data_IF_107305228106
#
_entry.id   IF_107305228106
#
_cell.length_a   1.000
_cell.length_b   1.000
_cell.length_c   1.000
_cell.angle_alpha   90.00
_cell.angle_beta   90.00
_cell.angle_gamma   90.00
#
_symmetry.space_group_name_H-M   'P 1'
#
loop_
_entity.id
_entity.type
_entity.pdbx_description
1 polymer ?
#
# COMPACT_ATOMS: atom_id res chain seq x y z
N UNK A 1 17.27 25.58 -0.87
CA UNK A 1 16.43 25.89 -1.20
C UNK A 1 15.34 25.32 -1.91
N UNK A 2 14.31 24.62 -1.78
CA UNK A 2 13.66 22.98 -1.74
C UNK A 2 12.57 22.95 -2.81
N UNK A 3 12.61 22.02 -3.13
CA UNK A 3 12.31 21.58 -4.70
C UNK A 3 10.74 22.01 -5.14
N UNK A 4 10.19 22.32 -4.55
CA UNK A 4 8.89 22.45 -3.66
C UNK A 4 8.68 24.07 -4.12
N UNK A 5 9.91 25.06 -4.27
CA UNK A 5 9.39 26.18 -4.79
C UNK A 5 9.46 26.52 -5.95
N UNK A 6 10.50 25.75 -6.73
CA UNK A 6 10.66 25.59 -8.09
C UNK A 6 9.66 24.75 -8.90
N UNK A 7 8.75 24.29 -8.40
CA UNK A 7 7.54 23.52 -9.07
C UNK A 7 6.48 24.38 -9.63
N UNK A 8 6.53 25.15 -8.12
CA UNK A 8 5.39 26.06 -8.00
C UNK A 8 5.50 27.82 -9.04
N UNK A 9 6.81 27.96 -9.17
CA UNK A 9 6.79 29.49 -10.16
C UNK A 9 6.98 28.57 -11.69
N UNK A 10 6.80 27.58 -12.05
CA UNK A 10 6.80 27.09 -13.21
C UNK A 10 5.45 26.82 -13.04
N UNK A 11 4.59 26.63 -12.33
CA UNK A 11 3.28 26.36 -12.96
C UNK A 11 2.22 27.40 -13.14
N UNK A 12 2.88 28.75 -12.55
CA UNK A 12 2.25 29.70 -12.83
C UNK A 12 1.53 30.19 -14.54
N UNK A 13 2.32 29.72 -15.27
CA UNK A 13 1.53 29.93 -16.82
C UNK A 13 0.89 28.82 -17.23
N UNK A 14 -0.11 28.87 -17.85
CA UNK A 14 -0.65 28.57 -18.38
C UNK A 14 -0.72 26.76 -19.37
N UNK A 15 0.85 26.89 -19.70
CA UNK A 15 2.01 26.42 -20.46
C UNK A 15 2.27 24.76 -19.47
N UNK A 16 2.76 26.07 -18.28
CA UNK A 16 3.16 25.10 -16.88
C UNK A 16 2.41 23.81 -16.05
N UNK A 17 1.22 24.69 -16.13
CA UNK A 17 0.18 23.81 -15.86
C UNK A 17 -0.70 22.67 -16.96
N UNK A 18 -0.04 22.88 -18.40
CA UNK A 18 -0.34 21.90 -19.57
C UNK A 18 0.55 20.78 -18.84
N UNK A 19 1.29 21.14 -19.47
CA UNK A 19 3.03 20.07 -19.30
C UNK A 19 2.72 18.88 -17.97
N UNK A 20 2.58 19.62 -16.70
CA UNK A 20 2.23 19.59 -15.50
C UNK A 20 1.04 18.13 -15.66
N UNK A 21 0.00 18.64 -16.19
CA UNK A 21 -1.24 17.50 -16.66
C UNK A 21 -0.77 16.15 -17.71
N UNK A 22 -0.13 16.93 -18.63
CA UNK A 22 0.22 15.69 -19.38
C UNK A 22 1.28 15.23 -19.03
N UNK A 23 1.99 15.12 -18.00
CA UNK A 23 3.38 14.63 -17.23
C UNK A 23 2.38 13.57 -16.22
N UNK A 24 1.61 13.88 -15.87
CA UNK A 24 0.62 13.23 -14.95
C UNK A 24 -0.28 12.38 -16.03
N UNK A 25 -0.71 12.26 -16.91
CA UNK A 25 -1.73 11.81 -17.38
C UNK A 25 -0.77 10.46 -18.32
N UNK A 26 0.42 10.84 -18.53
CA UNK A 26 1.18 10.01 -19.56
C UNK A 26 1.89 9.03 -18.44
N UNK A 27 1.60 9.05 -17.08
CA UNK A 27 2.54 7.69 -16.28
C UNK A 27 1.59 6.58 -16.60
N UNK A 28 2.81 5.81 -16.76
CA UNK A 28 2.35 4.16 -16.98
C UNK A 28 2.05 3.57 -15.68
N UNK A 29 0.62 2.90 -15.30
CA UNK A 29 0.09 2.04 -14.88
C UNK A 29 0.65 0.74 -14.23
N UNK A 30 1.10 0.12 -13.03
CA UNK A 30 1.72 -1.14 -13.22
C UNK A 30 0.49 -2.11 -12.25
N UNK A 31 -0.22 -2.58 -12.41
CA UNK A 31 -0.90 -3.41 -11.24
C UNK A 31 0.20 -4.58 -10.83
N UNK A 32 0.32 -4.25 -9.41
CA UNK A 32 0.62 -5.63 -8.96
C UNK A 32 0.37 -6.53 -7.72
N UNK A 33 0.60 -7.59 -7.22
CA UNK A 33 0.25 -8.14 -5.98
C UNK A 33 1.30 -8.31 -5.07
N UNK A 34 1.35 -8.72 -3.47
CA UNK A 34 1.62 -9.37 -2.38
C UNK A 34 1.44 -10.40 -2.13
N UNK A 35 2.48 -11.50 -2.47
CA UNK A 35 1.26 -13.28 -1.62
C UNK A 35 2.89 -14.02 -1.36
N UNK A 36 2.34 -14.91 0.03
CA UNK A 36 3.32 -15.64 0.61
C UNK A 36 2.34 -15.86 1.83
N UNK A 37 2.89 -17.03 2.41
CA UNK A 37 2.21 -17.18 4.51
C UNK A 37 1.76 -16.32 5.04
N UNK A 38 1.28 -16.95 5.43
CA UNK A 38 0.75 -16.30 6.92
C UNK A 38 1.31 -15.85 7.55
N UNK A 39 1.69 -13.97 8.52
CA UNK A 39 2.75 -13.94 9.36
C UNK A 39 4.23 -13.36 8.12
N UNK A 40 4.40 -13.64 6.88
CA UNK A 40 4.98 -13.44 6.23
C UNK A 40 5.47 -11.31 6.34
N UNK A 41 4.57 -10.76 6.61
CA UNK A 41 4.89 -9.66 6.47
C UNK A 41 3.81 -8.49 5.51
N UNK A 42 3.22 -9.05 4.79
CA UNK A 42 2.44 -8.61 3.25
C UNK A 42 1.86 -7.70 3.67
N UNK A 43 0.46 -7.14 4.23
CA UNK A 43 0.12 -5.99 4.79
C UNK A 43 0.83 -5.54 5.30
N UNK A 44 1.84 -5.37 6.01
CA UNK A 44 2.72 -4.87 6.58
C UNK A 44 3.34 -4.26 5.86
N UNK A 45 4.17 -4.60 4.66
CA UNK A 45 4.83 -4.29 3.94
C UNK A 45 4.12 -3.12 2.82
N UNK A 46 2.74 -3.44 2.76
CA UNK A 46 2.28 -2.47 1.92
C UNK A 46 1.69 -1.45 2.89
N UNK A 47 1.12 -1.69 3.74
CA UNK A 47 0.91 -0.10 4.68
C UNK A 47 2.32 0.62 4.47
N UNK A 48 3.24 0.02 5.10
CA UNK A 48 4.52 0.83 4.87
C UNK A 48 4.83 2.17 3.37
N UNK A 49 4.62 1.07 2.62
CA UNK A 49 5.08 1.81 1.41
C UNK A 49 3.96 2.98 1.23
N UNK A 50 2.43 2.90 1.39
CA UNK A 50 1.50 3.60 1.66
C UNK A 50 1.76 5.13 2.42
N UNK A 51 2.51 4.89 3.74
CA UNK A 51 2.97 5.58 4.18
C UNK A 51 4.08 6.44 4.03
N UNK A 52 5.33 5.39 3.26
CA UNK A 52 6.38 6.10 2.98
C UNK A 52 5.85 6.98 1.48
N UNK A 53 4.73 7.06 1.09
CA UNK A 53 4.74 7.60 -0.60
C UNK A 53 3.60 8.93 -0.04
N UNK A 54 3.65 9.06 1.21
CA UNK A 54 2.75 10.77 1.66
C UNK A 54 1.43 10.35 0.88
N UNK A 55 0.65 9.48 0.74
CA UNK A 55 -0.63 9.53 -0.01
C UNK A 55 -1.78 9.32 1.75
N UNK A 56 -0.79 9.31 2.92
CA UNK A 56 -1.78 9.33 3.84
C UNK A 56 -2.01 10.95 4.95
N UNK A 57 -3.03 11.02 4.74
CA UNK A 57 -3.88 12.27 5.18
C UNK A 57 -3.06 11.92 6.93
N UNK A 58 -2.95 13.28 7.55
CA UNK A 58 -2.05 13.32 8.90
C UNK A 58 -3.10 12.93 10.18
N UNK A 59 -4.45 13.14 9.56
CA UNK A 59 -5.61 12.29 10.45
C UNK A 59 -5.71 10.86 10.49
N UNK A 60 -5.67 10.30 9.32
CA UNK A 60 -5.88 8.84 9.00
C UNK A 60 -4.01 8.35 9.66
N UNK A 61 -3.36 8.91 9.81
CA UNK A 61 -1.91 8.48 10.62
C UNK A 61 -2.13 8.18 11.94
N UNK A 62 -3.20 9.39 13.12
CA UNK A 62 -2.97 9.30 13.71
C UNK A 62 -4.89 8.50 14.79
N UNK A 63 -5.10 8.10 13.54
CA UNK A 63 -5.95 7.33 13.97
C UNK A 63 -5.79 5.57 13.85
N UNK A 64 -4.86 5.56 12.74
CA UNK A 64 -3.70 4.45 12.67
C UNK A 64 -3.33 3.85 14.15
N UNK A 65 -2.12 5.49 14.54
CA UNK A 65 -1.66 5.14 16.01
C UNK A 65 -2.70 4.77 16.85
N UNK A 66 -4.10 5.06 16.96
CA UNK A 66 -4.68 5.08 18.12
C UNK A 66 -5.33 3.60 18.18
N UNK A 67 -5.53 2.82 16.80
CA UNK A 67 -5.88 1.48 16.84
C UNK A 67 -4.96 0.37 17.25
N UNK A 68 -3.41 0.84 16.42
CA UNK A 68 -2.48 0.22 16.66
C UNK A 68 -2.05 -0.22 18.03
N UNK A 69 -2.76 1.01 19.02
CA UNK A 69 -2.34 0.56 20.49
C UNK A 69 -3.41 -0.10 21.16
N UNK A 70 -4.49 -0.18 19.95
CA UNK A 70 -6.47 -1.46 20.88
C UNK A 70 -5.87 -2.98 20.49
N UNK A 71 -5.90 -2.49 19.38
CA UNK A 71 -5.64 -3.83 18.24
C UNK A 71 -3.99 -4.41 17.27
N UNK A 72 -2.89 -3.56 17.26
CA UNK A 72 -1.68 -3.71 16.76
C UNK A 72 -1.24 -5.09 17.12
N UNK A 73 -0.62 -5.66 16.52
CA UNK A 73 0.23 -7.28 16.70
C UNK A 73 1.77 -7.03 16.97
N UNK A 74 2.21 -5.03 16.46
CA UNK A 74 3.61 -4.80 16.71
C UNK A 74 3.69 -4.06 17.63
N UNK A 75 2.84 -4.22 19.03
CA UNK A 75 3.24 -3.21 20.32
C UNK A 75 3.18 -2.31 20.52
N UNK A 76 4.17 -0.83 20.73
CA UNK A 76 4.29 0.38 20.80
C UNK A 76 4.33 0.76 19.67
N UNK A 77 5.09 0.22 18.16
CA UNK A 77 5.15 0.70 17.20
C UNK A 77 3.60 0.65 16.51
N UNK A 78 3.77 1.73 15.20
CA UNK A 78 2.36 1.58 14.29
C UNK A 78 2.16 0.58 13.67
N UNK A 79 1.72 -0.11 13.58
CA UNK A 79 0.93 -1.61 13.13
C UNK A 79 0.09 -0.87 11.41
N UNK A 80 0.75 -1.09 10.82
CA UNK A 80 0.23 -0.45 9.23
C UNK A 80 0.11 -1.40 8.61
N UNK A 81 -0.58 -2.80 8.45
CA UNK A 81 -1.37 -3.44 8.24
C UNK A 81 -3.03 -3.36 8.59
N UNK A 82 -2.91 -2.63 9.23
CA UNK A 82 -4.46 -1.94 10.06
C UNK A 82 -4.76 -0.82 8.87
N UNK A 83 -4.05 -0.41 7.80
CA UNK A 83 -4.57 0.76 6.80
C UNK A 83 -4.76 -0.06 6.03
N UNK A 84 -4.60 -1.55 5.68
CA UNK A 84 -5.15 -2.25 4.36
C UNK A 84 -6.14 -3.22 4.32
N UNK A 85 -6.31 -3.70 5.56
CA UNK A 85 -7.02 -4.65 6.49
C UNK A 85 -8.54 -4.27 6.06
N UNK A 86 -9.82 -4.14 5.56
CA UNK A 86 -10.81 -3.52 5.28
C UNK A 86 -11.83 -4.17 6.41
N UNK A 87 -11.67 -5.55 6.72
CA UNK A 87 -13.21 -6.18 7.76
C UNK A 87 -12.60 -6.46 9.08
N UNK A 88 -13.91 -5.97 9.73
CA UNK A 88 -13.34 -6.54 11.34
C UNK A 88 -12.81 -7.96 11.66
N UNK A 89 -13.52 -8.99 11.08
CA UNK A 89 -13.00 -10.26 11.01
C UNK A 89 -11.55 -10.38 10.81
N UNK A 90 -10.69 -9.37 10.02
CA UNK A 90 -9.51 -9.54 9.73
C UNK A 90 -8.84 -9.14 10.47
N UNK A 91 -8.98 -7.90 11.42
CA UNK A 91 -8.70 -7.61 12.63
C UNK A 91 -8.96 -8.41 13.44
N UNK A 92 -9.56 -9.27 13.87
CA UNK A 92 -10.05 -9.94 15.33
C UNK A 92 -9.21 -11.15 14.91
N UNK A 93 -8.73 -11.59 13.90
CA UNK A 93 -7.83 -13.09 13.31
C UNK A 93 -6.71 -12.33 13.06
N UNK A 94 -6.13 -11.43 12.78
CA UNK A 94 -4.54 -10.58 12.41
C UNK A 94 -4.51 -11.50 11.44
N UNK A 95 -5.47 -11.87 10.46
CA UNK A 95 -4.99 -12.15 9.07
C UNK A 95 -5.80 -11.90 7.87
N UNK A 96 -4.96 -11.62 6.51
CA UNK A 96 -5.85 -10.85 5.65
C UNK A 96 -6.54 -11.72 4.75
N UNK A 97 -8.17 -11.83 4.72
CA UNK A 97 -9.25 -12.77 4.55
C UNK A 97 -9.57 -12.50 2.75
N UNK A 98 -9.77 -11.27 2.68
CA UNK A 98 -10.41 -10.42 1.21
C UNK A 98 -9.48 -9.95 0.85
N UNK A 99 -9.28 -9.91 -0.74
CA UNK A 99 -8.20 -8.60 -1.71
C UNK A 99 -8.28 -7.33 -1.36
N UNK A 100 -7.74 -6.72 -0.55
CA UNK A 100 -7.46 -5.37 -0.56
C UNK A 100 -6.91 -4.19 -1.70
N UNK A 101 -7.34 -3.84 -2.62
CA UNK A 101 -6.86 -3.00 -3.68
C UNK A 101 -6.77 -1.47 -2.84
N UNK A 102 -5.35 -0.98 -3.12
CA UNK A 102 -4.95 0.00 -3.08
C UNK A 102 -3.99 0.90 -3.65
N UNK A 103 -3.86 2.31 -4.37
CA UNK A 103 -3.56 3.28 -4.91
C UNK A 103 -2.40 3.76 -4.31
N UNK A 104 -1.14 4.27 -5.10
CA UNK A 104 -0.16 4.85 -4.99
C UNK A 104 0.46 5.41 -5.99
N UNK A 105 0.82 6.32 -5.98
CA UNK A 105 2.11 6.59 -7.22
C UNK A 105 3.40 7.68 -6.65
N UNK A 106 4.27 7.36 -7.38
CA UNK A 106 5.58 7.95 -7.51
C UNK A 106 5.60 9.27 -8.51
N UNK A 107 7.01 9.86 -8.35
CA UNK A 107 7.29 11.06 -9.27
C UNK A 107 7.22 10.23 -10.46
N UNK A 108 7.45 8.97 -11.16
CA UNK A 108 7.62 8.26 -12.02
C UNK A 108 6.70 7.12 -12.79
N UNK A 109 5.58 6.95 -11.37
CA UNK A 109 4.97 5.94 -12.56
C UNK A 109 3.53 5.86 -11.32
N UNK A 110 2.16 5.21 -11.60
CA UNK A 110 1.51 4.69 -10.83
C UNK A 110 1.37 3.34 -11.00
N UNK A 111 0.54 3.38 -9.43
CA UNK A 111 0.58 1.94 -8.48
C UNK A 111 -1.18 1.25 -8.63
N UNK A 112 -1.58 0.22 -8.96
CA UNK A 112 -2.18 -0.57 -8.14
C UNK A 112 -1.75 -1.70 -7.29
N UNK A 113 -1.83 -1.71 -6.05
CA UNK A 113 -1.36 -2.91 -5.33
C UNK A 113 -2.83 -3.51 -4.68
N UNK A 114 -2.85 -4.84 -5.34
CA UNK A 114 -3.20 -6.00 -4.19
C UNK A 114 -2.57 -6.85 -3.24
N UNK A 115 -3.35 -6.35 -2.00
CA UNK A 115 -2.96 -7.14 -0.62
C UNK A 115 -3.46 -8.01 -0.55
N UNK A 116 -2.99 -9.72 -0.78
CA UNK A 116 -3.60 -10.54 -0.88
C UNK A 116 -3.80 -11.43 0.34
N UNK A 117 -4.97 -13.19 0.65
CA UNK A 117 -4.59 -13.40 1.53
C UNK A 117 -3.73 -14.42 1.52
N UNK A 118 -2.91 -14.99 2.95
CA UNK A 118 -1.53 -15.97 3.02
C UNK A 118 -2.57 -17.42 3.19
N UNK A 119 -3.11 -17.15 3.87
CA UNK A 119 -4.05 -18.23 4.64
C UNK A 119 -4.88 -19.21 3.22
N UNK A 120 -4.47 -20.59 3.35
CA UNK A 120 -4.75 -21.99 2.65
C UNK A 120 -6.12 -21.84 2.89
N UNK A 121 -6.91 -21.54 3.56
CA UNK A 121 -8.42 -21.54 2.78
C UNK A 121 -9.10 -20.41 2.02
N UNK A 122 -8.01 -18.95 2.25
CA UNK A 122 -8.59 -17.93 1.03
C UNK A 122 -7.78 -17.97 -0.25
N UNK A 123 -6.84 -18.96 -0.24
CA UNK A 123 -6.35 -19.22 -1.77
C UNK A 123 -7.55 -18.57 -3.02
N UNK A 124 -8.05 -18.75 -2.98
CA UNK A 124 -9.29 -18.47 -4.55
C UNK A 124 -9.24 -16.91 -4.45
N UNK A 125 -9.45 -16.24 -3.08
CA UNK A 125 -9.13 -15.26 -3.18
C UNK A 125 -7.95 -14.30 -3.52
N UNK A 126 -6.75 -15.19 -2.89
CA UNK A 126 -5.42 -14.38 -3.79
C UNK A 126 -5.41 -14.67 -5.30
N UNK A 127 -5.87 -15.98 -5.87
CA UNK A 127 -5.79 -16.41 -7.34
C UNK A 127 -6.32 -15.06 -7.50
N UNK A 128 -7.43 -14.39 -7.07
CA UNK A 128 -8.45 -13.69 -8.21
C UNK A 128 -7.32 -12.28 -7.86
N UNK A 129 -6.81 -11.91 -7.15
CA UNK A 129 -6.27 -11.03 -6.64
C UNK A 129 -5.08 -11.06 -8.18
N UNK A 130 -4.47 -12.05 -8.02
CA UNK A 130 -3.42 -12.06 -8.83
C UNK A 130 -3.88 -13.07 -10.34
N UNK A 131 -4.93 -12.70 -11.11
CA UNK A 131 -5.36 -12.59 -12.12
C UNK A 131 -5.39 -11.27 -12.77
N UNK A 132 -5.69 -10.07 -12.11
CA UNK A 132 -5.55 -8.91 -12.08
C UNK A 132 -4.06 -8.27 -12.61
N UNK A 133 -3.01 -8.91 -11.80
CA UNK A 133 -1.98 -8.49 -11.44
C UNK A 133 -0.96 -8.37 -12.43
N UNK A 134 0.28 -7.38 -13.12
CA UNK A 134 1.34 -7.25 -14.16
C UNK A 134 2.33 -8.14 -13.49
N UNK A 135 2.74 -8.24 -12.27
CA UNK A 135 3.68 -8.60 -10.85
C UNK A 135 3.48 -9.03 -10.03
N UNK A 136 4.30 -9.78 -9.54
CA UNK A 136 4.26 -10.81 -8.09
C UNK A 136 4.99 -10.50 -7.47
N UNK A 137 4.96 -9.94 -6.13
CA UNK A 137 5.59 -9.67 -4.68
C UNK A 137 5.65 -11.19 -4.09
N UNK A 138 6.72 -12.05 -3.78
CA UNK A 138 6.47 -13.19 -3.13
C UNK A 138 7.44 -12.37 -1.97
N UNK A 139 6.78 -12.51 -0.35
CA UNK A 139 7.27 -11.93 0.60
C UNK A 139 7.38 -13.53 1.64
N UNK A 140 8.96 -13.49 1.84
CA UNK A 140 9.17 -14.88 2.90
C UNK A 140 9.85 -14.35 4.32
N UNK A 141 9.26 -14.44 5.09
CA UNK A 141 9.82 -14.60 6.55
C UNK A 141 11.30 -15.09 6.99
N UNK A 142 12.61 -14.51 7.12
CA UNK A 142 13.70 -14.91 6.60
C UNK A 142 14.09 -15.18 8.38
N UNK A 143 13.07 -15.15 9.28
CA UNK A 143 13.18 -15.60 10.51
C UNK A 143 13.05 -17.25 10.96
N UNK A 144 12.69 -17.84 10.01
CA UNK A 144 12.27 -19.30 9.85
C UNK A 144 13.39 -20.43 9.09
N UNK A 145 14.77 -19.29 8.93
CA UNK A 145 15.59 -20.21 7.94
C UNK A 145 15.19 -20.13 6.55
N UNK A 146 16.60 -20.48 6.07
CA UNK A 146 16.50 -21.04 4.81
C UNK A 146 16.89 -22.61 4.92
#
# INVERSE_FOLDING_TARGET
MSMRHIVAESLASTDGIRDYLAVQEQKSLLRFLTCGSVDDGKSTLIGRLLSDTKQIFEDQLATLERDSRKHGTTGDDVDFALLVDGLEAEREQGITIDVAYRFFATPKRKFIVADTPGHEQYTRNMATGASTADLAIVLIDARQGV
#
